data_IF_386441079660
#
_entry.id   IF_386441079660
#
_cell.length_a   1.000
_cell.length_b   1.000
_cell.length_c   1.000
_cell.angle_alpha   90.00
_cell.angle_beta   90.00
_cell.angle_gamma   90.00
#
_symmetry.space_group_name_H-M   'P 1'
#
loop_
_entity.id
_entity.type
_entity.pdbx_description
1 polymer ?
#
# COMPACT_ATOMS: atom_id res chain seq x y z
N UNK A 1 -25.00 -29.70 -22.08
CA UNK A 1 -23.46 -29.62 -21.07
C UNK A 1 -22.36 -29.07 -21.58
N UNK A 2 -22.31 -27.96 -21.97
CA UNK A 2 -20.91 -27.27 -23.01
C UNK A 2 -19.51 -27.25 -20.99
N UNK A 3 -19.30 -28.32 -21.29
CA UNK A 3 -17.80 -28.19 -20.19
C UNK A 3 -16.60 -27.31 -20.42
N UNK A 4 -16.45 -26.05 -19.71
CA UNK A 4 -15.46 -25.67 -19.00
C UNK A 4 -13.87 -25.93 -19.98
N UNK A 5 -13.93 -26.34 -21.46
CA UNK A 5 -12.41 -25.99 -22.21
C UNK A 5 -11.59 -24.85 -21.99
N UNK A 6 -12.26 -23.79 -21.76
CA UNK A 6 -11.69 -22.44 -21.81
C UNK A 6 -11.43 -22.01 -20.40
N UNK A 7 -10.92 -22.75 -19.34
CA UNK A 7 -10.87 -22.88 -17.62
C UNK A 7 -9.68 -23.27 -17.65
N UNK A 8 -9.18 -24.10 -18.14
CA UNK A 8 -7.87 -24.34 -17.18
C UNK A 8 -6.84 -23.93 -17.53
N UNK A 9 -6.16 -23.44 -15.79
CA UNK A 9 -5.12 -23.21 -15.70
C UNK A 9 -3.75 -23.88 -15.77
N UNK A 10 -2.80 -23.15 -17.29
CA UNK A 10 -1.92 -24.03 -17.54
C UNK A 10 -0.60 -23.59 -16.32
N UNK A 11 0.52 -24.11 -16.60
CA UNK A 11 1.33 -24.16 -15.57
C UNK A 11 2.09 -22.68 -15.29
N UNK A 12 2.16 -21.77 -16.10
CA UNK A 12 2.64 -20.55 -15.93
C UNK A 12 1.64 -19.74 -15.01
N UNK A 13 0.94 -19.84 -15.62
CA UNK A 13 -0.53 -19.30 -14.10
C UNK A 13 -0.48 -19.50 -13.12
N UNK A 14 -0.32 -21.14 -13.26
CA UNK A 14 -0.07 -21.60 -11.54
C UNK A 14 0.47 -21.21 -10.64
N UNK A 15 1.84 -21.38 -11.53
CA UNK A 15 2.74 -20.98 -10.99
C UNK A 15 3.12 -19.41 -10.09
N UNK A 16 2.60 -18.35 -10.95
CA UNK A 16 2.04 -16.90 -10.55
C UNK A 16 0.94 -17.15 -9.57
N UNK A 17 0.37 -18.40 -9.46
CA UNK A 17 -1.16 -17.88 -8.94
C UNK A 17 -0.15 -18.93 -7.16
N UNK A 18 0.52 -19.62 -7.10
CA UNK A 18 1.66 -20.35 -6.00
C UNK A 18 2.06 -19.25 -5.08
N UNK A 19 3.20 -18.52 -6.16
CA UNK A 19 4.30 -17.43 -5.41
C UNK A 19 3.09 -16.07 -5.12
N UNK A 20 1.81 -15.88 -5.95
CA UNK A 20 0.69 -14.67 -4.97
C UNK A 20 0.36 -15.50 -4.32
N UNK A 21 0.00 -16.65 -3.61
CA UNK A 21 -0.93 -16.87 -2.21
C UNK A 21 0.44 -17.17 -1.24
N UNK A 22 1.45 -17.87 -1.59
CA UNK A 22 2.54 -17.76 -0.86
C UNK A 22 2.90 -16.32 0.03
N UNK A 23 2.65 -15.02 -0.59
CA UNK A 23 2.55 -13.66 0.49
C UNK A 23 1.76 -13.86 1.57
N UNK A 24 1.98 -13.68 2.26
CA UNK A 24 1.72 -12.39 3.64
C UNK A 24 0.33 -11.88 3.38
N UNK A 25 0.70 -11.31 2.55
CA UNK A 25 -0.05 -9.94 2.56
C UNK A 25 -0.48 -10.04 0.62
N UNK A 26 -1.00 -10.78 -0.19
CA UNK A 26 -0.74 -10.87 -1.83
C UNK A 26 -1.11 -9.63 -2.35
N UNK A 27 -2.46 -9.24 -2.44
CA UNK A 27 -2.73 -7.88 -2.44
C UNK A 27 -1.73 -6.46 -2.49
N UNK A 28 -1.22 -6.24 -1.41
CA UNK A 28 -0.25 -5.61 -1.03
C UNK A 28 0.43 -5.20 -1.67
N UNK A 29 1.84 -6.51 -2.01
CA UNK A 29 2.48 -6.87 -2.38
C UNK A 29 3.03 -6.56 -3.65
N UNK A 30 0.94 -7.29 -4.24
CA UNK A 30 1.12 -6.26 -5.72
C UNK A 30 1.49 -4.96 -6.02
N UNK A 31 0.60 -4.51 -4.81
CA UNK A 31 0.30 -2.90 -5.03
C UNK A 31 1.65 -2.21 -5.02
N UNK A 32 2.57 -2.91 -3.96
CA UNK A 32 3.77 -1.98 -3.61
C UNK A 32 5.09 -2.87 -5.18
N UNK A 33 4.86 -3.75 -5.53
CA UNK A 33 5.61 -3.72 -6.64
C UNK A 33 5.57 -2.90 -7.80
N UNK A 34 4.06 -2.63 -8.15
CA UNK A 34 3.86 -1.60 -9.33
C UNK A 34 3.73 -0.10 -8.51
N UNK A 35 3.94 0.18 -7.70
CA UNK A 35 4.48 1.35 -6.71
C UNK A 35 5.68 1.21 -7.45
N UNK A 36 6.72 0.74 -7.01
CA UNK A 36 8.06 0.41 -7.43
C UNK A 36 8.50 0.07 -8.55
N UNK A 37 7.54 -0.39 -9.43
CA UNK A 37 8.00 -0.43 -10.58
C UNK A 37 7.29 1.01 -11.76
N UNK A 38 5.95 1.25 -11.01
CA UNK A 38 5.88 3.18 -11.36
C UNK A 38 7.06 3.80 -11.57
N UNK A 39 8.10 4.05 -10.28
CA UNK A 39 8.65 5.10 -10.51
C UNK A 39 10.37 4.70 -11.09
N UNK A 40 10.16 3.05 -11.24
CA UNK A 40 11.27 2.76 -11.86
C UNK A 40 11.24 2.95 -13.59
N UNK A 41 10.02 2.96 -14.08
CA UNK A 41 9.83 3.46 -15.47
C UNK A 41 9.43 4.61 -15.49
N UNK A 42 9.57 5.50 -15.02
CA UNK A 42 9.31 7.15 -15.23
C UNK A 42 10.98 8.06 -14.26
N UNK A 43 12.21 7.89 -14.72
CA UNK A 43 13.21 7.95 -14.24
C UNK A 43 12.99 9.69 -14.00
N UNK A 44 12.41 10.46 -15.02
CA UNK A 44 12.53 12.12 -15.60
C UNK A 44 11.19 12.73 -14.02
N UNK A 45 10.58 11.72 -13.10
CA UNK A 45 10.24 11.97 -11.95
C UNK A 45 11.06 12.13 -10.69
N UNK A 46 10.49 12.91 -9.84
CA UNK A 46 10.91 13.19 -8.46
C UNK A 46 10.46 11.91 -7.98
N UNK A 47 11.53 10.91 -7.58
CA UNK A 47 10.97 9.85 -6.17
C UNK A 47 10.01 10.88 -5.04
N UNK A 48 10.48 11.73 -4.58
CA UNK A 48 9.57 12.73 -3.97
C UNK A 48 8.27 13.21 -4.13
N UNK A 49 7.78 13.07 -5.30
CA UNK A 49 5.87 13.30 -6.00
C UNK A 49 5.70 11.83 -5.12
N UNK A 50 6.17 10.95 -5.11
CA UNK A 50 5.61 9.26 -4.99
C UNK A 50 5.81 8.97 -3.70
N UNK A 51 6.87 9.82 -2.84
CA UNK A 51 6.89 9.35 -1.70
C UNK A 51 5.94 10.20 -0.71
N UNK A 52 6.00 11.33 -0.98
CA UNK A 52 5.50 12.77 -0.13
C UNK A 52 4.03 12.67 -0.56
N UNK A 53 3.61 11.82 -1.93
CA UNK A 53 1.92 11.70 -1.53
C UNK A 53 1.45 10.87 -0.53
N UNK A 54 2.51 9.46 -0.13
CA UNK A 54 2.13 8.56 0.36
C UNK A 54 2.02 9.07 1.80
N UNK A 55 2.93 10.09 2.33
CA UNK A 55 3.24 10.03 3.61
C UNK A 55 2.81 10.91 3.91
N UNK A 56 2.18 12.32 2.88
CA UNK A 56 0.60 12.60 3.33
C UNK A 56 -0.54 12.05 3.40
N UNK A 57 -0.59 11.22 2.94
CA UNK A 57 -2.08 10.61 3.28
C UNK A 57 -1.29 9.36 4.39
N UNK A 58 -0.82 9.21 4.74
CA UNK A 58 -0.08 8.36 5.95
C UNK A 58 -0.46 9.94 7.32
N UNK A 59 0.18 10.94 7.55
CA UNK A 59 -0.08 12.02 7.95
C UNK A 59 -1.72 12.21 8.08
N UNK A 60 -2.60 12.60 7.06
CA UNK A 60 -4.15 12.77 7.40
C UNK A 60 -4.90 11.86 8.36
N UNK A 61 -4.52 10.80 8.12
CA UNK A 61 -4.72 9.20 8.58
C UNK A 61 -4.46 9.48 10.01
N UNK A 62 -3.12 9.35 10.08
CA UNK A 62 -3.20 9.74 11.65
C UNK A 62 -2.99 10.85 12.68
N UNK A 63 -3.52 11.73 11.42
CA UNK A 63 -4.12 13.26 12.20
C UNK A 63 -6.01 13.21 12.77
N UNK A 64 -6.38 12.60 11.32
CA UNK A 64 -7.83 11.82 11.53
C UNK A 64 -8.14 10.69 13.12
N UNK A 65 -7.35 10.28 13.55
CA UNK A 65 -7.22 9.01 14.11
C UNK A 65 -6.78 9.63 15.62
N UNK A 66 -5.99 10.50 15.84
CA UNK A 66 -5.24 10.89 16.79
C UNK A 66 -6.05 12.23 17.52
N UNK A 67 -6.53 13.32 16.68
CA UNK A 67 -6.96 14.53 17.19
C UNK A 67 -8.85 14.37 17.38
N UNK A 68 -8.54 14.68 19.14
CA UNK A 68 -9.97 14.27 19.32
C UNK A 68 -11.24 14.87 19.02
N UNK A 69 -11.03 15.96 18.23
CA UNK A 69 -11.97 16.93 17.61
C UNK A 69 -12.30 15.94 16.40
N UNK A 70 -11.40 15.40 15.80
CA UNK A 70 -11.98 14.95 14.44
C UNK A 70 -12.34 13.42 14.63
N UNK A 71 -11.60 12.61 16.00
CA UNK A 71 -12.14 11.45 16.00
C UNK A 71 -13.96 11.34 16.84
N UNK A 72 -13.82 12.49 17.09
CA UNK A 72 -15.66 13.33 17.64
C UNK A 72 -16.22 13.08 16.48
N UNK A 73 -16.08 13.76 15.46
CA UNK A 73 -16.56 14.21 13.69
C UNK A 73 -16.36 13.37 13.09
N UNK A 74 -15.69 12.20 13.07
CA UNK A 74 -15.77 11.47 11.94
C UNK A 74 -15.71 10.09 12.83
N UNK A 75 -16.18 9.66 13.81
CA UNK A 75 -16.01 8.88 14.42
C UNK A 75 -17.02 7.48 14.71
N UNK A 76 -17.27 7.27 12.99
CA UNK A 76 -17.68 6.35 12.77
C UNK A 76 -17.20 5.01 12.62
N UNK A 77 -17.19 3.65 13.42
CA UNK A 77 -16.38 2.55 13.41
C UNK A 77 -15.91 2.03 12.19
N UNK A 78 -17.10 2.58 10.83
CA UNK A 78 -16.50 2.17 9.51
C UNK A 78 -14.73 3.52 9.20
N UNK A 79 -15.24 4.25 9.32
CA UNK A 79 -14.35 5.52 9.20
C UNK A 79 -12.57 5.09 9.82
N UNK A 80 -12.58 4.91 11.44
CA UNK A 80 -11.60 4.56 11.52
C UNK A 80 -10.49 3.39 11.09
N UNK A 81 -11.58 2.00 11.19
CA UNK A 81 -10.96 0.88 10.67
C UNK A 81 -10.83 1.38 8.94
N UNK A 82 -11.49 2.18 8.42
CA UNK A 82 -10.90 2.31 7.19
C UNK A 82 -9.38 3.43 6.69
N UNK A 83 -9.36 4.71 7.74
CA UNK A 83 -7.96 5.19 8.13
C UNK A 83 -6.93 4.43 8.77
N UNK A 84 -7.33 3.43 9.55
CA UNK A 84 -6.30 2.61 9.63
C UNK A 84 -5.60 1.58 9.00
N UNK A 85 -6.42 0.85 7.77
CA UNK A 85 -5.97 0.04 6.99
C UNK A 85 -5.55 0.99 5.81
N UNK A 86 -6.09 2.70 5.55
CA UNK A 86 -5.34 3.66 4.48
C UNK A 86 -4.45 3.49 4.81
N UNK A 87 -3.63 3.84 6.08
CA UNK A 87 -2.37 4.52 7.18
C UNK A 87 -1.47 3.06 7.01
N UNK A 88 -1.42 1.81 6.90
CA UNK A 88 -0.91 0.90 7.11
C UNK A 88 -0.51 0.67 6.08
N UNK A 89 -1.44 0.80 4.61
CA UNK A 89 -1.12 0.13 3.44
C UNK A 89 -0.20 1.42 2.58
N UNK A 90 -0.65 2.73 3.52
CA UNK A 90 0.57 3.66 2.53
C UNK A 90 2.14 3.57 3.61
N UNK A 91 2.52 3.28 4.23
CA UNK A 91 3.26 3.30 4.91
C UNK A 91 4.12 1.71 4.36
N UNK A 92 3.72 0.90 4.12
CA UNK A 92 3.97 -0.22 3.71
C UNK A 92 4.83 -0.08 2.58
N UNK A 93 3.78 0.57 1.56
CA UNK A 93 4.49 1.24 0.07
C UNK A 93 4.95 2.53 0.03
N UNK A 94 5.33 3.16 0.86
CA UNK A 94 6.40 4.26 1.36
C UNK A 94 7.72 3.57 1.57
N UNK A 95 7.56 2.34 2.38
CA UNK A 95 9.11 1.72 2.51
C UNK A 95 9.89 1.01 1.21
N UNK A 96 8.87 0.42 0.80
CA UNK A 96 9.18 -0.48 -0.45
C UNK A 96 9.92 0.65 -1.36
N UNK A 97 9.38 1.95 -1.72
CA UNK A 97 9.70 3.09 -2.44
C UNK A 97 10.84 3.68 -2.28
N UNK A 98 10.54 4.24 -1.16
CA UNK A 98 11.68 5.13 -0.45
C UNK A 98 13.02 4.54 0.08
N UNK A 99 14.33 5.43 -0.74
CA UNK A 99 15.51 4.46 -0.87
C UNK A 99 16.32 4.17 0.57
N UNK A 100 15.82 5.14 2.03
CA UNK A 100 15.99 4.74 2.62
C UNK A 100 15.08 4.06 3.66
N UNK A 101 13.77 3.33 3.30
CA UNK A 101 12.67 3.09 4.22
C UNK A 101 11.40 4.20 4.88
N UNK A 102 11.00 3.41 5.29
CA UNK A 102 9.99 4.33 6.09
C UNK A 102 10.56 4.45 7.51
N UNK A 103 11.80 3.65 7.83
CA UNK A 103 11.65 3.51 9.25
C UNK A 103 13.14 4.35 9.78
N UNK A 104 13.73 5.26 9.02
CA UNK A 104 14.62 6.59 9.16
C UNK A 104 14.27 7.65 10.20
N UNK A 105 15.38 7.68 10.78
CA UNK A 105 14.72 9.24 11.71
C UNK A 105 14.00 10.94 10.78
N UNK A 106 14.87 10.17 9.33
CA UNK A 106 14.43 11.74 8.59
C UNK A 106 13.57 11.03 7.72
N UNK A 107 12.61 10.07 7.91
CA UNK A 107 11.12 9.59 7.33
C UNK A 107 10.08 11.08 7.30
N UNK A 108 9.70 11.10 6.32
CA UNK A 108 8.36 12.12 6.34
C UNK A 108 6.80 11.26 6.59
N UNK A 109 7.31 9.71 7.28
CA UNK A 109 6.10 9.07 8.48
C UNK A 109 6.88 9.14 9.57
N UNK A 110 5.53 9.54 10.78
CA UNK A 110 6.12 9.08 11.97
C UNK A 110 5.28 8.07 12.66
N UNK A 111 5.93 7.14 12.45
CA UNK A 111 5.88 5.16 13.00
C UNK A 111 5.63 5.19 14.22
N UNK A 112 5.67 6.41 14.98
CA UNK A 112 5.80 6.03 16.59
C UNK A 112 4.19 6.15 17.09
#
# INVERSE_FOLDING_TARGET
MLADEGNEVNNELANRMSLFYASATPMLKTLSDATSKFVSDNPDLPIENTTDCLSTMASVCKVMLETPEYRTRFASEETVLFCLRVMVGVIILYDHVHPAGAFIKTSNIDVR
#
